data_IF_078300431359
#
_entry.id   IF_078300431359
#
_cell.length_a   1.000
_cell.length_b   1.000
_cell.length_c   1.000
_cell.angle_alpha   90.00
_cell.angle_beta   90.00
_cell.angle_gamma   90.00
#
_symmetry.space_group_name_H-M   'P 1'
#
loop_
_entity.id
_entity.type
_entity.pdbx_description
1 polymer ?
#
# COMPACT_ATOMS: atom_id res chain seq x y z
N UNK A 1 -11.44 -7.50 -0.36
CA UNK A 1 -10.45 -8.25 -1.17
C UNK A 1 -9.29 -7.05 -1.19
N UNK A 2 -8.20 -6.93 -1.02
CA UNK A 2 -7.80 -5.79 -1.75
C UNK A 2 -7.38 -5.62 -2.97
N UNK A 3 -7.62 -4.68 -3.72
CA UNK A 3 -7.29 -4.48 -5.17
C UNK A 3 -6.11 -3.70 -5.59
N UNK A 4 -4.42 -4.67 -5.09
CA UNK A 4 -3.42 -3.69 -5.20
C UNK A 4 -3.19 -4.71 -6.98
N UNK A 5 -2.16 -4.09 -7.45
CA UNK A 5 -1.06 -4.17 -9.03
C UNK A 5 -0.24 -3.69 -8.77
N UNK A 6 0.76 -4.67 -9.05
CA UNK A 6 2.06 -4.55 -8.79
C UNK A 6 3.09 -4.60 -10.53
N UNK A 7 3.61 -3.46 -11.27
CA UNK A 7 4.63 -2.99 -12.14
C UNK A 7 5.92 -3.02 -11.96
N UNK A 8 6.74 -3.74 -12.60
CA UNK A 8 8.08 -3.60 -12.80
C UNK A 8 8.54 -2.25 -14.27
N UNK A 9 9.53 -0.96 -13.95
CA UNK A 9 9.51 -0.36 -14.46
C UNK A 9 11.36 -0.74 -15.17
N UNK A 10 11.35 -0.07 -16.26
CA UNK A 10 12.37 -0.66 -17.21
C UNK A 10 13.44 -0.14 -16.49
N UNK A 11 13.53 0.56 -15.28
CA UNK A 11 14.93 0.42 -14.18
C UNK A 11 15.37 -0.95 -13.34
N UNK A 12 13.95 -1.74 -13.55
CA UNK A 12 14.38 -2.75 -12.88
C UNK A 12 13.23 -2.58 -10.91
N UNK A 13 12.90 -1.25 -11.38
CA UNK A 13 12.19 -0.94 -9.86
C UNK A 13 10.43 -1.63 -10.22
N UNK A 14 10.35 -1.43 -8.32
CA UNK A 14 8.65 -1.85 -9.00
C UNK A 14 7.92 -0.54 -8.14
N UNK A 15 6.80 -0.58 -8.64
CA UNK A 15 5.63 -0.07 -8.51
C UNK A 15 4.25 -0.27 -8.16
N UNK A 16 3.57 -0.23 -6.35
CA UNK A 16 2.28 -0.74 -6.24
C UNK A 16 1.04 0.48 -6.72
N UNK A 17 0.42 -0.19 -6.82
CA UNK A 17 -1.20 0.81 -7.26
C UNK A 17 -2.58 0.13 -6.62
N UNK A 18 -3.05 0.85 -6.35
CA UNK A 18 -4.08 0.39 -4.54
C UNK A 18 -5.41 0.75 -5.59
N UNK A 19 -6.42 -0.01 -6.14
CA UNK A 19 -7.42 0.55 -6.50
C UNK A 19 -8.41 0.78 -5.51
N UNK A 20 -8.80 0.09 -4.35
CA UNK A 20 -9.36 0.40 -3.16
C UNK A 20 -8.95 -1.43 -2.61
N UNK A 21 -10.32 -1.28 -1.88
CA UNK A 21 -11.30 -2.95 -0.99
C UNK A 21 -12.73 -3.42 -0.83
N UNK A 22 -12.78 -4.03 -1.32
CA UNK A 22 -13.91 -4.76 -1.53
C UNK A 22 -14.47 -5.18 -0.12
N UNK A 23 -15.41 -4.60 0.47
CA UNK A 23 -16.03 -4.57 1.62
C UNK A 23 -17.17 -5.15 1.91
N UNK A 24 -17.51 -6.28 2.82
CA UNK A 24 -18.37 -7.34 2.93
C UNK A 24 -19.84 -6.29 3.50
N UNK A 25 -20.63 -5.80 3.17
CA UNK A 25 -22.12 -5.70 4.29
C UNK A 25 -22.91 -6.47 4.57
N UNK A 26 -23.10 -7.37 5.77
CA UNK A 26 -23.23 -8.41 6.41
C UNK A 26 -24.82 -8.09 6.71
N UNK A 27 -25.66 -6.56 6.69
CA UNK A 27 -26.81 -6.06 6.93
C UNK A 27 -27.55 -6.52 5.68
N UNK A 28 -26.78 -6.38 4.34
CA UNK A 28 -27.15 -6.14 3.11
C UNK A 28 -27.00 -7.69 2.37
N UNK A 29 -26.34 -8.65 2.81
CA UNK A 29 -25.25 -9.25 2.06
C UNK A 29 -24.57 -8.93 0.71
N UNK A 30 -23.96 -8.23 0.68
CA UNK A 30 -23.55 -7.64 -0.67
C UNK A 30 -21.94 -7.29 -0.16
N UNK A 31 -21.57 -6.88 -1.52
CA UNK A 31 -20.17 -6.88 -1.53
C UNK A 31 -20.12 -5.36 -1.97
N UNK A 32 -19.62 -4.37 -1.37
CA UNK A 32 -19.63 -3.45 -1.78
C UNK A 32 -17.92 -2.65 -2.26
N UNK A 33 -17.87 -2.62 -3.79
CA UNK A 33 -16.20 -2.07 -4.08
C UNK A 33 -16.34 -0.48 -3.86
N UNK A 34 -15.16 -0.10 -2.74
CA UNK A 34 -14.90 0.96 -2.29
C UNK A 34 -13.41 1.10 -3.34
N UNK A 35 -13.46 2.33 -4.23
CA UNK A 35 -12.51 3.47 -4.38
C UNK A 35 -11.55 3.16 -3.73
N UNK A 36 -10.65 3.86 -4.18
CA UNK A 36 -9.41 3.53 -3.61
C UNK A 36 -9.46 5.50 -2.95
N UNK A 37 -9.99 6.24 -3.36
CA UNK A 37 -10.31 7.57 -2.22
C UNK A 37 -10.98 7.12 -1.18
N UNK A 38 -11.57 6.20 -0.93
CA UNK A 38 -12.20 5.95 0.12
C UNK A 38 -11.49 4.79 0.89
N UNK A 39 -10.33 5.15 1.38
CA UNK A 39 -9.63 3.81 1.99
C UNK A 39 -8.55 4.95 2.97
N UNK A 40 -8.71 4.47 4.40
CA UNK A 40 -8.27 5.21 5.61
C UNK A 40 -6.51 5.23 5.24
N UNK A 41 -6.07 4.55 4.79
CA UNK A 41 -4.72 4.25 5.02
C UNK A 41 -4.46 3.04 3.76
N UNK A 42 -2.90 2.94 3.42
CA UNK A 42 -2.51 1.65 3.04
C UNK A 42 -1.18 1.69 3.43
N UNK A 43 -0.12 0.38 3.22
CA UNK A 43 1.17 0.18 3.56
C UNK A 43 1.97 -1.12 2.58
N UNK A 44 2.58 -0.41 2.61
CA UNK A 44 3.47 -1.35 1.15
C UNK A 44 4.89 -1.92 2.46
N UNK A 45 4.76 -3.12 2.29
CA UNK A 45 5.82 -4.11 2.71
C UNK A 45 6.72 -4.19 1.63
N UNK A 46 7.90 -4.20 1.37
CA UNK A 46 9.05 -4.54 -0.08
C UNK A 46 9.62 -5.76 -0.12
N UNK A 47 9.82 -6.21 1.42
CA UNK A 47 10.70 -7.47 1.28
C UNK A 47 10.48 -8.46 2.11
N UNK A 48 8.96 -8.72 2.15
CA UNK A 48 7.91 -9.16 3.19
C UNK A 48 8.48 -11.04 3.07
N UNK A 49 8.68 -11.38 4.82
CA UNK A 49 8.87 -12.78 5.06
C UNK A 49 7.89 -13.75 5.18
N UNK A 50 6.59 -13.24 5.20
CA UNK A 50 5.94 -14.41 5.29
C UNK A 50 5.45 -14.37 6.55
N UNK A 51 5.88 -13.83 7.93
CA UNK A 51 5.55 -13.22 9.23
C UNK A 51 4.83 -12.37 9.79
N UNK A 52 6.12 -11.35 9.59
CA UNK A 52 5.77 -9.76 10.14
C UNK A 52 5.92 -8.96 9.16
N UNK A 53 4.58 -7.98 9.09
CA UNK A 53 4.84 -7.12 8.52
C UNK A 53 5.37 -5.87 8.69
N UNK A 54 6.50 -5.24 7.70
CA UNK A 54 7.08 -4.20 7.90
C UNK A 54 6.96 -2.89 7.09
N UNK A 55 6.69 -2.27 7.85
CA UNK A 55 6.02 -1.06 7.33
C UNK A 55 7.40 -0.25 6.54
N UNK A 56 7.30 -0.46 5.24
CA UNK A 56 8.77 0.44 4.56
C UNK A 56 7.62 1.71 3.44
N UNK A 57 6.93 1.98 2.98
CA UNK A 57 5.99 3.04 2.88
C UNK A 57 4.72 3.08 3.51
N UNK A 58 3.84 4.30 3.63
CA UNK A 58 2.82 4.42 4.24
C UNK A 58 1.92 5.65 3.44
N UNK A 59 0.33 5.42 3.30
CA UNK A 59 -0.18 6.41 2.27
C UNK A 59 -1.03 6.60 3.03
N UNK A 60 -1.73 7.99 2.98
CA UNK A 60 -2.78 8.52 3.68
C UNK A 60 -3.76 9.36 2.44
N UNK A 61 -4.94 8.82 2.02
CA UNK A 61 -5.33 9.48 1.01
C UNK A 61 -5.88 10.61 1.23
N UNK A 62 -6.06 10.85 2.26
CA UNK A 62 -7.00 11.66 3.01
C UNK A 62 -5.66 12.95 3.98
N UNK A 63 -5.49 14.05 2.87
CA UNK A 63 -5.06 14.82 3.67
C UNK A 63 -4.81 15.35 4.89
N UNK A 64 -6.18 15.28 5.79
CA UNK A 64 -6.38 16.05 6.95
C UNK A 64 -6.10 15.01 8.13
N UNK A 65 -5.98 13.94 7.68
CA UNK A 65 -4.92 12.48 8.48
C UNK A 65 -3.74 12.55 8.83
N UNK A 66 -3.18 13.71 7.62
CA UNK A 66 -1.17 14.20 7.76
C UNK A 66 -1.14 14.66 9.01
N UNK A 67 -2.37 16.09 8.92
CA UNK A 67 -2.03 17.26 9.68
C UNK A 67 -2.04 16.29 11.47
N UNK A 68 -3.03 15.56 11.40
CA UNK A 68 -2.66 14.99 12.87
C UNK A 68 -1.35 13.88 12.87
N UNK A 69 -0.91 13.13 11.95
CA UNK A 69 0.01 12.43 11.72
C UNK A 69 1.40 13.33 12.17
N UNK A 70 1.78 14.65 11.64
CA UNK A 70 2.94 15.40 11.37
C UNK A 70 2.93 16.59 12.91
N UNK A 71 1.96 16.46 13.56
CA UNK A 71 1.52 16.99 14.23
C UNK A 71 2.46 15.92 15.96
N UNK A 72 1.89 14.28 15.43
CA UNK A 72 2.23 13.54 16.56
C UNK A 72 4.19 13.19 16.05
N UNK A 73 4.28 13.37 14.80
CA UNK A 73 5.92 13.08 14.28
C UNK A 73 6.38 14.43 14.77
N UNK A 74 6.12 15.39 15.45
CA UNK A 74 6.90 16.47 15.84
C UNK A 74 7.91 17.44 14.53
N UNK A 75 7.02 17.66 13.37
CA UNK A 75 7.22 18.37 12.03
C UNK A 75 8.42 18.09 11.64
N UNK A 76 8.95 16.65 11.52
CA UNK A 76 10.07 15.85 10.35
C UNK A 76 9.67 15.73 9.22
N UNK A 77 8.60 15.90 8.53
CA UNK A 77 8.33 15.68 7.30
C UNK A 77 8.52 16.63 6.02
N UNK A 78 8.96 17.07 5.39
CA UNK A 78 9.04 17.48 4.32
C UNK A 78 7.83 18.03 4.01
N UNK A 79 7.42 19.15 3.25
CA UNK A 79 6.58 19.32 2.64
C UNK A 79 6.28 18.43 1.29
N UNK A 80 7.12 18.18 0.18
CA UNK A 80 6.68 17.57 -0.69
C UNK A 80 6.77 15.63 -0.77
N UNK A 81 7.38 15.08 0.23
CA UNK A 81 6.96 13.89 0.90
C UNK A 81 5.53 13.85 0.99
N UNK A 82 4.71 14.69 1.78
CA UNK A 82 3.24 14.86 1.74
C UNK A 82 2.37 14.21 0.43
N UNK A 83 3.00 15.19 -0.72
CA UNK A 83 2.37 14.72 -2.09
C UNK A 83 2.45 13.67 -2.47
N UNK A 84 3.76 13.02 -2.01
CA UNK A 84 3.92 11.67 -3.12
C UNK A 84 2.86 10.49 -2.12
N UNK A 85 2.64 10.67 -0.61
CA UNK A 85 2.38 9.85 0.54
C UNK A 85 0.70 10.18 0.37
N UNK A 86 -0.09 10.92 -0.22
CA UNK A 86 -1.54 10.82 -0.95
C UNK A 86 -2.12 10.66 -1.69
N UNK A 87 -0.98 9.34 -2.28
CA UNK A 87 -1.51 9.01 -3.67
C UNK A 87 -2.18 7.29 -3.17
N UNK A 88 -2.85 6.56 -4.16
CA UNK A 88 -2.93 5.56 -4.46
C UNK A 88 -1.49 4.50 -5.23
N UNK A 89 -0.73 5.32 -5.44
CA UNK A 89 0.74 4.80 -5.87
C UNK A 89 1.48 5.20 -4.95
N UNK A 90 2.71 3.79 -5.42
CA UNK A 90 4.15 3.95 -3.92
C UNK A 90 5.07 4.20 -5.15
N UNK A 91 5.93 4.90 -4.51
CA UNK A 91 7.12 5.39 -4.66
C UNK A 91 7.59 4.15 -5.17
N UNK A 92 8.70 4.63 -6.28
CA UNK A 92 9.48 3.50 -6.77
C UNK A 92 10.10 2.36 -5.75
N UNK A 93 10.43 0.84 -6.00
CA UNK A 93 11.42 0.31 -4.27
C UNK A 93 12.33 -0.69 -5.73
N UNK A 94 13.18 -1.11 -5.11
CA UNK A 94 13.70 -1.72 -5.64
C UNK A 94 13.39 -3.37 -5.09
N UNK A 95 13.53 -4.45 -5.68
CA UNK A 95 12.98 -5.55 -5.11
C UNK A 95 13.98 -6.00 -3.65
N UNK A 96 12.76 -6.22 -2.70
CA UNK A 96 14.32 -6.71 -1.64
C UNK A 96 14.58 -8.46 -2.19
N UNK A 97 15.23 -9.44 -1.07
CA UNK A 97 16.03 -10.22 -1.12
C UNK A 97 14.85 -11.15 -1.47
N UNK A 98 13.98 -11.59 -0.93
CA UNK A 98 12.64 -12.56 -0.44
C UNK A 98 11.92 -12.18 -2.10
N UNK A 99 12.28 -11.38 -2.67
CA UNK A 99 11.32 -10.47 -3.92
C UNK A 99 9.78 -11.20 -3.83
N UNK A 100 9.30 -10.77 -2.43
CA UNK A 100 8.31 -10.86 -2.13
C UNK A 100 7.40 -9.54 -1.28
N UNK A 101 6.50 -9.07 -1.64
CA UNK A 101 5.76 -7.55 -1.22
C UNK A 101 4.44 -7.95 -0.49
N UNK A 102 4.15 -6.91 0.78
CA UNK A 102 2.82 -7.50 1.30
C UNK A 102 2.54 -5.95 1.00
N UNK A 103 0.84 -5.68 0.77
CA UNK A 103 0.17 -4.73 0.59
C UNK A 103 -1.12 -4.83 1.80
N UNK A 104 -0.93 -3.72 2.76
CA UNK A 104 -1.77 -3.52 3.90
C UNK A 104 -2.95 -2.97 3.28
N UNK A 105 -4.27 -2.50 3.49
CA UNK A 105 -4.85 -1.68 3.59
C UNK A 105 -5.96 -1.79 4.43
N UNK A 106 -6.51 -0.65 4.87
CA UNK A 106 -7.28 -0.23 6.17
C UNK A 106 -8.53 0.72 5.58
N UNK A 107 -9.18 -0.02 5.55
CA UNK A 107 -11.44 0.63 5.45
C UNK A 107 -11.62 1.68 6.51
N UNK A 108 -12.24 2.52 6.35
CA UNK A 108 -13.10 3.69 7.21
C UNK A 108 -13.44 3.32 8.08
N UNK A 109 -13.67 1.52 8.27
CA UNK A 109 -13.87 0.99 9.76
C UNK A 109 -12.90 0.59 10.56
N UNK A 110 -12.03 0.59 9.98
CA UNK A 110 -10.64 0.38 10.71
C UNK A 110 -10.11 -1.45 10.58
N UNK A 111 -10.93 -2.11 9.51
CA UNK A 111 -10.63 -3.31 9.03
C UNK A 111 -9.32 -3.18 8.34
N UNK A 112 -8.47 -4.50 8.60
CA UNK A 112 -7.35 -4.97 7.91
C UNK A 112 -8.11 -5.71 6.95
N UNK A 113 -7.37 -5.49 5.75
CA UNK A 113 -6.88 -6.62 4.28
C UNK A 113 -5.65 -6.17 3.98
N UNK A 114 -5.15 -7.97 3.61
CA UNK A 114 -3.65 -7.65 3.09
C UNK A 114 -3.67 -8.69 2.18
N UNK A 115 -3.03 -8.46 0.93
CA UNK A 115 -2.48 -8.99 -0.21
C UNK A 115 -0.78 -9.03 -0.61
N UNK A 116 -0.51 -10.20 -1.04
CA UNK A 116 1.18 -10.69 -0.79
C UNK A 116 1.36 -10.94 -2.13
N UNK A 117 2.48 -10.23 -3.13
CA UNK A 117 2.46 -10.77 -4.01
C UNK A 117 3.93 -10.87 -4.10
N UNK A 118 4.35 -12.38 -4.57
CA UNK A 118 5.82 -11.90 -5.56
C UNK A 118 5.89 -11.51 -6.55
N UNK A 119 7.08 -10.48 -6.58
CA UNK A 119 7.70 -9.99 -7.63
C UNK A 119 8.29 -11.24 -8.62
N UNK A 120 9.10 -10.81 -10.30
CA UNK A 120 9.65 -11.72 -10.79
C UNK A 120 10.88 -11.73 -10.58
N UNK A 121 11.07 -12.86 -10.32
CA UNK A 121 12.93 -13.32 -10.08
C UNK A 121 13.39 -12.92 -11.48
N UNK A 122 14.50 -12.54 -11.66
CA UNK A 122 15.48 -12.73 -12.19
C UNK A 122 15.71 -14.19 -13.05
N UNK A 123 15.31 -14.27 -14.02
CA UNK A 123 14.90 -15.83 -14.77
C UNK A 123 16.44 -15.97 -15.01
N UNK A 124 17.67 -16.45 -14.23
CA UNK A 124 18.98 -16.64 -14.90
C UNK A 124 18.59 -18.08 -15.31
N UNK A 125 19.11 -17.91 -16.85
CA UNK A 125 18.21 -18.71 -17.86
C UNK A 125 18.99 -20.11 -17.55
N UNK A 126 18.44 -21.37 -18.22
CA UNK A 126 18.99 -22.47 -18.64
C UNK A 126 18.36 -22.71 -20.22
#
# INVERSE_FOLDING_TARGET
>A
MSKAFTREENDGTYVVTVEGVDIYDPVKNSIEATSASKVAAWFLDTDYDGKVFCICQAFFPDKSAWEKLSRALKGSIEEGAFEALSGTTSIPFKPGERKTIAVKVIDPRGNEVMKVHRLRGENYGE
#
